data_IF_555817282413
#
_entry.id   IF_555817282413
#
_cell.length_a   1.000
_cell.length_b   1.000
_cell.length_c   1.000
_cell.angle_alpha   90.00
_cell.angle_beta   90.00
_cell.angle_gamma   90.00
#
_symmetry.space_group_name_H-M   'P 1'
#
loop_
_entity.id
_entity.type
_entity.pdbx_description
1 polymer ?
#
# COMPACT_ATOMS: atom_id res chain seq x y z
N UNK A 1 -14.70 30.58 -3.03
CA UNK A 1 -14.54 31.52 -2.01
C UNK A 1 -15.48 31.73 -0.70
N UNK A 2 -16.34 30.66 -0.82
CA UNK A 2 -17.31 30.61 -0.05
C UNK A 2 -17.16 29.98 1.35
N UNK A 3 -16.26 29.26 1.45
CA UNK A 3 -15.61 27.88 2.21
C UNK A 3 -14.59 28.16 3.16
N UNK A 4 -15.13 27.93 4.50
CA UNK A 4 -13.92 28.26 5.42
C UNK A 4 -12.68 27.36 5.21
N UNK A 5 -11.51 28.09 5.64
CA UNK A 5 -10.30 27.58 5.16
C UNK A 5 -10.14 26.44 6.03
N UNK A 6 -9.38 24.88 5.66
CA UNK A 6 -8.99 24.77 6.44
C UNK A 6 -7.59 23.81 5.99
N UNK A 7 -6.73 23.34 7.12
CA UNK A 7 -5.40 23.17 6.80
C UNK A 7 -5.60 21.61 6.09
N UNK A 8 -4.66 21.46 4.51
CA UNK A 8 -4.73 20.39 3.94
C UNK A 8 -3.29 19.71 3.62
N UNK A 9 -3.36 18.55 3.60
CA UNK A 9 -1.85 17.54 3.29
C UNK A 9 -1.42 17.94 1.85
N UNK A 10 -0.40 18.79 1.67
CA UNK A 10 0.16 18.78 0.26
C UNK A 10 0.44 17.93 -0.34
N UNK A 11 1.90 17.40 0.02
CA UNK A 11 2.81 16.24 -0.50
C UNK A 11 3.11 15.74 0.26
N UNK A 12 2.72 14.50 0.58
CA UNK A 12 2.93 13.18 1.59
C UNK A 12 3.37 12.50 0.97
N UNK A 13 4.79 12.14 1.22
CA UNK A 13 5.57 10.97 0.60
C UNK A 13 6.58 10.24 1.68
N UNK A 14 6.68 9.30 1.59
CA UNK A 14 7.74 8.37 2.41
C UNK A 14 9.31 8.46 1.66
N UNK A 15 10.60 9.47 2.36
CA UNK A 15 11.65 9.15 1.86
C UNK A 15 11.88 7.52 1.66
N UNK A 16 13.12 7.42 0.38
CA UNK A 16 13.48 6.00 0.73
C UNK A 16 14.45 5.69 1.68
N UNK A 17 14.82 4.13 1.79
CA UNK A 17 15.43 3.98 2.44
C UNK A 17 16.72 4.24 1.81
N UNK A 18 18.14 3.42 3.24
CA UNK A 18 19.67 4.14 2.66
C UNK A 18 20.18 3.21 1.65
N UNK A 19 19.63 2.10 2.20
CA UNK A 19 19.87 0.71 0.95
C UNK A 19 19.21 0.67 0.24
N UNK A 20 18.91 0.05 -1.26
CA UNK A 20 18.27 -0.01 -2.60
C UNK A 20 17.65 -1.25 -2.07
N UNK A 21 16.32 -1.91 -2.19
CA UNK A 21 16.18 -3.18 -2.20
C UNK A 21 14.98 -3.14 -3.35
N UNK A 22 15.00 -4.26 -4.03
CA UNK A 22 14.52 -4.60 -5.21
C UNK A 22 12.69 -5.51 -4.69
N UNK A 23 11.84 -5.68 -5.95
CA UNK A 23 10.66 -6.19 -4.72
C UNK A 23 11.10 -7.68 -4.37
N UNK A 24 11.94 -8.47 -5.00
CA UNK A 24 11.84 -9.57 -4.79
C UNK A 24 12.93 -9.59 -3.10
N UNK A 25 13.68 -8.34 -3.22
CA UNK A 25 14.73 -8.50 -1.72
C UNK A 25 13.41 -8.30 -0.41
N UNK A 26 12.48 -7.20 -0.76
CA UNK A 26 11.61 -6.78 0.33
C UNK A 26 10.58 -7.77 0.84
N UNK A 27 10.44 -8.91 -0.27
CA UNK A 27 9.15 -9.66 0.08
C UNK A 27 9.79 -11.70 0.68
N UNK A 28 11.08 -11.92 -0.02
CA UNK A 28 11.91 -13.29 0.26
C UNK A 28 11.50 -14.06 1.51
N UNK A 29 10.93 -12.86 2.36
CA UNK A 29 10.94 -13.41 4.08
C UNK A 29 9.06 -13.45 4.26
N UNK A 30 8.57 -13.28 3.17
CA UNK A 30 7.42 -13.88 3.46
C UNK A 30 6.54 -15.10 2.76
N UNK A 31 5.77 -15.96 3.85
CA UNK A 31 5.91 -16.82 3.34
C UNK A 31 4.06 -17.45 2.76
N UNK A 32 3.68 -16.38 3.14
CA UNK A 32 1.77 -16.28 2.18
C UNK A 32 1.28 -15.03 2.89
N UNK A 33 1.72 -14.16 1.56
CA UNK A 33 1.02 -12.91 1.34
C UNK A 33 0.52 -12.16 0.36
N UNK A 34 0.03 -11.08 0.56
CA UNK A 34 0.02 -10.41 -0.60
C UNK A 34 0.34 -9.30 -1.20
N UNK A 35 0.89 -9.21 -2.56
CA UNK A 35 1.89 -8.09 -3.12
C UNK A 35 0.38 -6.88 -3.76
N UNK A 36 0.50 -5.85 -3.14
CA UNK A 36 -0.50 -5.06 -3.39
C UNK A 36 0.04 -4.06 -4.57
N UNK A 37 -0.20 -4.10 -6.11
CA UNK A 37 0.70 -3.36 -6.78
C UNK A 37 0.02 -2.25 -6.94
N UNK A 38 0.35 -0.81 -7.32
CA UNK A 38 -0.14 0.86 -7.76
C UNK A 38 -1.05 0.97 -6.13
N UNK A 39 -1.78 1.94 -6.90
CA UNK A 39 -2.63 2.87 -5.90
C UNK A 39 -4.39 2.49 -6.17
N UNK A 40 -4.91 2.51 -4.95
CA UNK A 40 -6.53 2.69 -5.42
C UNK A 40 -7.11 3.46 -4.27
N UNK A 41 -8.39 3.53 -3.59
CA UNK A 41 -8.72 4.07 -2.98
C UNK A 41 -8.22 3.98 -1.43
N UNK A 42 -8.10 4.94 -0.23
CA UNK A 42 -7.89 4.91 1.04
C UNK A 42 -9.03 6.10 1.53
N UNK A 43 -9.07 5.26 3.14
CA UNK A 43 -10.06 6.26 4.27
C UNK A 43 -9.15 5.79 5.29
N UNK A 44 -9.71 6.60 6.18
CA UNK A 44 -9.17 6.68 7.70
C UNK A 44 -10.55 7.42 8.74
N UNK A 45 -10.99 6.81 9.75
CA UNK A 45 -11.53 7.12 10.35
C UNK A 45 -11.06 8.44 11.31
N UNK A 46 -12.21 9.44 11.36
CA UNK A 46 -11.87 10.61 12.49
C UNK A 46 -11.17 10.47 13.49
N UNK A 47 -11.21 9.54 14.42
CA UNK A 47 -9.97 9.20 15.34
C UNK A 47 -8.86 8.87 15.19
N UNK A 48 -8.47 7.98 13.63
CA UNK A 48 -7.51 7.48 13.32
C UNK A 48 -7.13 6.02 13.97
N UNK A 49 -7.99 5.48 14.24
CA UNK A 49 -7.75 4.22 14.60
C UNK A 49 -7.84 3.43 13.79
N UNK A 50 -8.26 3.58 12.76
CA UNK A 50 -8.53 2.50 11.22
C UNK A 50 -7.93 3.12 9.83
N UNK A 51 -7.68 2.36 9.03
CA UNK A 51 -7.65 3.01 7.62
C UNK A 51 -7.90 1.88 6.97
N UNK A 52 -8.15 2.66 5.77
CA UNK A 52 -8.39 0.75 4.63
C UNK A 52 -7.96 1.68 3.46
N UNK A 53 -6.94 0.80 2.88
CA UNK A 53 -6.66 1.09 1.04
C UNK A 53 -6.57 0.11 0.57
N UNK A 54 -6.54 0.29 -0.65
CA UNK A 54 -6.64 -0.52 -1.90
C UNK A 54 -5.07 -0.38 -2.59
N UNK A 55 -5.76 -1.55 -3.48
CA UNK A 55 -4.47 -1.14 -4.77
C UNK A 55 -4.78 -1.44 -6.33
N UNK A 56 -4.31 -1.42 -6.93
CA UNK A 56 -4.95 -2.02 -8.06
C UNK A 56 -4.88 -3.27 -9.11
N UNK A 57 -3.59 -3.83 -8.59
CA UNK A 57 -3.66 -5.46 -8.73
C UNK A 57 -3.30 -6.31 -7.36
N UNK A 58 -3.63 -7.25 -7.08
CA UNK A 58 -3.04 -8.26 -6.02
C UNK A 58 -2.67 -9.36 -6.76
N UNK A 59 -1.26 -10.07 -6.32
CA UNK A 59 -0.68 -11.07 -6.14
C UNK A 59 -0.66 -11.93 -5.18
N UNK A 60 -0.25 -13.14 -4.97
CA UNK A 60 0.05 -14.12 -3.75
C UNK A 60 1.35 -13.72 -3.79
N UNK A 61 1.69 -13.72 -2.63
CA UNK A 61 3.15 -14.41 -2.55
C UNK A 61 3.30 -15.32 -1.79
N UNK A 62 4.33 -16.13 -1.88
CA UNK A 62 4.11 -18.03 -1.54
C UNK A 62 5.55 -18.24 -1.44
N UNK A 63 6.28 -18.04 0.01
CA UNK A 63 7.83 -18.66 -0.14
C UNK A 63 8.70 -17.67 -0.28
N UNK A 64 8.36 -16.36 -0.24
CA UNK A 64 9.25 -15.29 -0.89
C UNK A 64 9.17 -14.67 -2.27
N UNK A 65 8.32 -15.50 -3.35
CA UNK A 65 7.74 -15.62 -4.45
C UNK A 65 6.23 -14.89 -5.20
N UNK A 66 6.64 -14.08 -5.83
CA UNK A 66 5.20 -13.38 -6.75
C UNK A 66 4.49 -15.00 -7.49
N UNK A 67 2.82 -15.20 -6.82
CA UNK A 67 2.64 -16.41 -7.75
C UNK A 67 1.90 -15.79 -8.75
N UNK A 68 0.35 -15.99 -8.93
CA UNK A 68 -0.56 -15.45 -9.55
C UNK A 68 -1.35 -14.34 -9.23
N UNK A 69 -2.29 -14.06 -10.12
CA UNK A 69 -3.20 -12.73 -9.35
C UNK A 69 -4.19 -13.52 -8.70
N UNK A 70 -4.69 -12.57 -7.50
CA UNK A 70 -5.71 -12.79 -6.30
C UNK A 70 -7.06 -12.60 -7.49
N UNK A 71 -7.78 -13.56 -8.10
CA UNK A 71 -9.08 -13.13 -8.46
C UNK A 71 -9.98 -13.65 -7.25
N UNK A 72 -11.11 -12.90 -7.20
CA UNK A 72 -12.42 -13.00 -6.48
C UNK A 72 -12.44 -14.26 -5.40
N UNK A 73 -12.13 -14.01 -3.89
CA UNK A 73 -12.53 -14.83 -3.29
C UNK A 73 -13.60 -14.61 -2.62
#
# INVERSE_FOLDING_TARGET
>A
WSSVQFQRMANVSLAPGKTPLSVADMIKDVENGIYIHGRGSYSIDQQRFNAQFGGQLYYQIRNGQITGMVEDA
#
